data_IF_939895563618
#
_entry.id   IF_939895563618
#
_cell.length_a   1.000
_cell.length_b   1.000
_cell.length_c   1.000
_cell.angle_alpha   90.00
_cell.angle_beta   90.00
_cell.angle_gamma   90.00
#
_symmetry.space_group_name_H-M   'P 1'
#
loop_
_entity.id
_entity.type
_entity.pdbx_description
1 polymer ?
#
# COMPACT_ATOMS: atom_id res chain seq x y z
N UNK A 1 28.08 -11.85 -9.04
CA UNK A 1 27.04 -11.95 -9.11
C UNK A 1 26.40 -12.68 -9.92
N UNK A 2 24.71 -13.42 -9.42
CA UNK A 2 23.94 -14.49 -10.30
C UNK A 2 23.30 -13.46 -11.30
N UNK A 3 24.13 -13.59 -12.31
CA UNK A 3 22.97 -13.26 -13.76
C UNK A 3 21.97 -13.58 -13.79
N UNK A 4 20.54 -13.17 -13.51
CA UNK A 4 19.63 -13.25 -13.77
C UNK A 4 19.10 -13.38 -14.71
N UNK A 5 19.70 -12.63 -15.71
CA UNK A 5 19.51 -11.77 -17.44
C UNK A 5 19.65 -12.78 -18.48
N UNK A 6 19.04 -13.86 -19.74
CA UNK A 6 19.46 -13.89 -20.44
C UNK A 6 20.94 -13.69 -21.39
N UNK A 7 21.37 -14.50 -21.78
CA UNK A 7 22.95 -14.48 -22.43
C UNK A 7 22.70 -13.33 -23.26
N UNK A 8 21.72 -13.62 -24.19
CA UNK A 8 21.69 -12.70 -25.52
C UNK A 8 21.07 -11.38 -25.19
N UNK A 9 20.21 -11.09 -24.27
CA UNK A 9 20.52 -9.82 -23.29
C UNK A 9 21.00 -9.20 -22.75
N UNK A 10 21.93 -9.95 -22.67
CA UNK A 10 23.88 -8.94 -21.99
C UNK A 10 24.63 -9.02 -22.97
N UNK A 11 24.59 -10.18 -24.33
CA UNK A 11 25.47 -9.43 -25.34
C UNK A 11 24.91 -8.55 -26.19
N UNK A 12 23.64 -8.14 -26.12
CA UNK A 12 22.74 -7.12 -26.67
C UNK A 12 23.12 -5.58 -25.91
N UNK A 13 23.42 -5.68 -24.56
CA UNK A 13 23.42 -4.60 -23.66
C UNK A 13 24.99 -4.29 -24.34
N UNK A 14 25.82 -5.37 -24.23
CA UNK A 14 27.30 -4.72 -24.00
C UNK A 14 28.08 -4.38 -25.66
N UNK A 15 26.71 -3.91 -26.57
CA UNK A 15 26.92 -3.19 -27.96
C UNK A 15 26.38 -1.82 -27.69
N UNK A 16 25.85 -1.40 -26.44
CA UNK A 16 25.27 -0.23 -26.57
C UNK A 16 26.33 0.64 -26.38
N UNK A 17 25.95 2.05 -26.68
CA UNK A 17 26.50 3.21 -26.89
C UNK A 17 25.68 4.21 -25.29
N UNK A 18 27.05 4.93 -25.13
CA UNK A 18 26.43 5.73 -23.42
C UNK A 18 24.75 6.01 -23.95
N UNK A 19 24.21 6.75 -25.26
CA UNK A 19 22.89 7.19 -25.12
C UNK A 19 22.11 6.42 -25.27
N UNK A 20 22.17 5.06 -25.96
CA UNK A 20 21.62 4.26 -26.09
C UNK A 20 21.31 3.50 -24.17
N UNK A 21 22.79 3.37 -23.60
CA UNK A 21 22.37 3.32 -22.14
C UNK A 21 21.27 4.03 -21.50
N UNK A 22 21.82 5.16 -21.61
CA UNK A 22 20.81 5.85 -20.72
C UNK A 22 19.19 5.98 -20.94
N UNK A 23 19.33 5.64 -22.05
CA UNK A 23 17.62 5.77 -22.97
C UNK A 23 17.25 4.26 -22.13
N UNK A 24 17.76 3.10 -22.19
CA UNK A 24 17.56 1.84 -21.58
C UNK A 24 17.11 2.14 -20.05
N UNK A 25 18.37 2.84 -19.44
CA UNK A 25 17.92 2.79 -18.00
C UNK A 25 16.82 3.65 -18.09
N UNK A 26 16.24 4.68 -18.60
CA UNK A 26 15.40 5.46 -18.15
C UNK A 26 13.65 4.45 -18.02
N UNK A 27 13.61 3.99 -19.67
CA UNK A 27 12.58 2.57 -20.15
C UNK A 27 12.28 1.97 -18.75
N UNK A 28 13.77 1.30 -18.06
CA UNK A 28 13.48 0.46 -17.32
C UNK A 28 13.07 1.03 -15.84
N UNK A 29 13.95 1.90 -15.26
CA UNK A 29 13.05 2.84 -14.31
C UNK A 29 11.63 3.09 -14.54
N UNK A 30 11.30 3.45 -15.83
CA UNK A 30 9.70 3.75 -15.58
C UNK A 30 9.23 2.08 -15.99
N UNK A 31 9.25 1.35 -16.35
CA UNK A 31 8.70 0.07 -16.33
C UNK A 31 8.72 -0.44 -14.50
N UNK A 32 9.55 -0.08 -14.06
CA UNK A 32 9.80 -0.44 -12.37
C UNK A 32 9.01 0.46 -11.93
N UNK A 33 8.48 1.80 -12.22
CA UNK A 33 7.35 2.35 -11.63
C UNK A 33 6.27 2.04 -11.67
N UNK A 34 5.74 1.68 -13.20
CA UNK A 34 4.55 0.83 -12.98
C UNK A 34 4.87 -0.38 -12.27
N UNK A 35 5.07 -1.23 -12.12
CA UNK A 35 4.78 -2.67 -11.54
C UNK A 35 5.00 -2.13 -10.02
N UNK A 36 5.71 -1.42 -9.42
CA UNK A 36 5.33 -0.67 -8.49
C UNK A 36 3.81 0.04 -8.25
N UNK A 37 3.43 0.67 -8.80
CA UNK A 37 2.50 0.85 -8.81
C UNK A 37 0.88 0.52 -9.02
N UNK A 38 1.30 -0.82 -9.85
CA UNK A 38 0.23 -1.92 -9.95
C UNK A 38 0.50 -2.96 -8.63
N UNK A 39 1.25 -2.94 -8.04
CA UNK A 39 1.55 -3.78 -6.57
C UNK A 39 0.86 -2.60 -5.59
N UNK A 40 1.31 -1.34 -5.68
CA UNK A 40 0.14 -0.61 -4.69
C UNK A 40 -1.29 -0.44 -4.62
N UNK A 41 -1.67 -0.44 -6.41
CA UNK A 41 -2.89 -0.63 -6.00
C UNK A 41 -3.43 -1.73 -5.88
N UNK A 42 -2.86 -2.97 -5.85
CA UNK A 42 -3.33 -4.31 -5.71
C UNK A 42 -3.43 -4.26 -3.94
N UNK A 43 -2.11 -3.72 -3.23
CA UNK A 43 -2.41 -3.36 -1.67
C UNK A 43 -3.63 -3.04 -1.06
N UNK A 44 -4.07 -1.44 -1.76
CA UNK A 44 -4.86 -0.32 -1.49
C UNK A 44 -6.11 -1.20 -1.82
N UNK A 45 -6.65 -2.00 -2.63
CA UNK A 45 -7.40 -2.83 -2.53
C UNK A 45 -8.20 -3.86 -1.66
N UNK A 46 -6.89 -3.96 -0.65
CA UNK A 46 -7.64 -4.97 0.59
C UNK A 46 -8.18 -4.21 1.49
N UNK A 47 -7.88 -2.75 1.74
CA UNK A 47 -8.65 -2.46 2.43
C UNK A 47 -9.96 -1.38 2.20
N UNK A 48 -10.80 -0.95 2.80
CA UNK A 48 -12.04 -0.04 3.12
C UNK A 48 -12.03 0.99 4.25
N UNK A 49 -12.89 2.08 3.83
CA UNK A 49 -13.13 2.75 5.16
C UNK A 49 -13.66 1.75 6.05
N UNK A 50 -13.28 2.61 7.71
CA UNK A 50 -14.01 1.93 8.92
C UNK A 50 -12.89 0.17 8.68
N UNK A 51 -12.07 -0.20 7.67
CA UNK A 51 -11.50 -1.03 8.36
C UNK A 51 -10.56 -1.14 9.74
N UNK A 52 -10.68 -1.88 10.82
CA UNK A 52 -9.44 -1.84 11.47
C UNK A 52 -7.65 -2.48 11.10
N UNK A 53 -7.01 -1.45 11.22
CA UNK A 53 -6.13 -2.29 10.62
C UNK A 53 -4.90 -1.59 11.83
N UNK A 54 -3.57 -2.07 11.30
CA UNK A 54 -2.31 -2.04 12.58
C UNK A 54 -1.24 -1.92 11.62
N UNK A 55 -0.01 -0.87 12.19
CA UNK A 55 1.36 -1.01 11.44
C UNK A 55 2.25 -0.74 12.40
N UNK A 56 3.28 -0.94 12.49
CA UNK A 56 4.32 -0.48 13.30
C UNK A 56 5.20 0.81 13.05
N UNK A 57 5.50 1.21 14.25
CA UNK A 57 5.96 3.07 14.00
C UNK A 57 7.06 2.74 15.07
N UNK A 58 8.40 3.08 15.40
CA UNK A 58 9.29 2.84 15.94
C UNK A 58 9.13 1.78 17.33
N UNK A 59 9.28 0.84 17.10
CA UNK A 59 9.22 -0.33 17.58
C UNK A 59 7.65 -0.81 18.39
N UNK A 60 6.79 0.58 18.27
CA UNK A 60 5.37 -0.03 18.53
C UNK A 60 4.22 -0.18 17.98
N UNK A 61 3.48 -1.20 17.81
CA UNK A 61 2.45 -1.27 17.18
C UNK A 61 1.36 -0.63 17.68
N UNK A 62 0.99 0.53 16.36
CA UNK A 62 -0.33 1.31 16.48
C UNK A 62 -1.16 0.68 15.66
N UNK A 63 -2.57 0.78 16.53
CA UNK A 63 -3.89 0.40 16.28
C UNK A 63 -4.69 1.29 15.97
N UNK A 64 -5.44 1.61 14.99
CA UNK A 64 -6.63 2.53 14.44
C UNK A 64 -7.16 2.16 13.17
N UNK A 65 -8.14 2.91 12.99
CA UNK A 65 -9.42 3.00 11.87
C UNK A 65 -9.07 3.56 10.79
N UNK A 66 -9.24 2.88 9.23
CA UNK A 66 -9.17 3.72 8.32
C UNK A 66 -10.14 4.87 7.99
N UNK A 67 -9.75 5.61 7.60
CA UNK A 67 -10.74 7.28 7.70
C UNK A 67 -10.11 7.42 5.89
N UNK A 68 -9.88 7.00 5.23
CA UNK A 68 -9.68 7.62 4.20
C UNK A 68 -8.43 6.79 2.82
N UNK A 69 -9.29 6.29 2.04
CA UNK A 69 -7.70 5.70 1.06
C UNK A 69 -7.24 6.77 -0.25
N UNK A 70 -6.26 6.59 -0.25
CA UNK A 70 -5.93 7.92 -0.84
C UNK A 70 -5.11 7.23 -2.33
N UNK A 71 -4.22 7.55 -3.72
CA UNK A 71 -3.82 7.15 -4.53
C UNK A 71 -2.78 6.07 -4.05
N UNK A 72 -1.93 6.70 -2.92
CA UNK A 72 -0.87 5.79 -2.63
C UNK A 72 -0.75 5.66 -0.91
N UNK A 73 -1.72 6.07 -0.45
CA UNK A 73 -1.71 5.79 0.96
C UNK A 73 -2.80 5.33 1.87
N UNK A 74 -2.88 4.87 2.68
CA UNK A 74 -4.45 5.05 3.81
C UNK A 74 -4.06 5.96 4.75
N UNK A 75 -5.11 6.60 5.09
CA UNK A 75 -4.80 7.23 6.28
C UNK A 75 -5.75 6.60 7.34
N UNK A 76 -4.97 6.57 8.46
CA UNK A 76 -5.83 5.72 9.42
C UNK A 76 -5.84 6.86 11.02
N UNK A 77 -6.93 6.76 11.86
CA UNK A 77 -7.10 7.47 12.65
C UNK A 77 -6.74 6.33 14.09
N UNK A 78 -5.48 6.93 14.89
CA UNK A 78 -5.30 5.87 15.49
C UNK A 78 -6.37 6.40 16.95
N UNK A 79 -6.76 5.19 17.54
CA UNK A 79 -7.89 5.43 19.35
C UNK A 79 -6.81 5.71 20.32
N UNK A 80 -5.63 6.93 20.14
CA UNK A 80 -5.18 6.78 21.33
C UNK A 80 -6.27 8.26 22.40
N UNK A 81 -6.01 8.15 23.45
CA UNK A 81 -7.18 9.42 24.25
C UNK A 81 -6.71 10.09 24.73
N UNK A 82 -4.88 10.94 24.52
CA UNK A 82 -4.28 11.21 25.27
C UNK A 82 -4.26 12.48 23.85
N UNK A 83 -4.85 12.72 22.73
CA UNK A 83 -4.66 13.42 21.44
C UNK A 83 -5.42 12.92 20.43
N UNK A 84 -6.47 13.83 20.57
CA UNK A 84 -7.81 13.97 19.28
C UNK A 84 -7.72 14.11 17.73
N UNK A 85 -6.40 14.13 18.04
CA UNK A 85 -5.62 14.46 15.89
C UNK A 85 -4.87 13.83 15.23
N UNK A 86 -4.78 12.60 15.93
CA UNK A 86 -3.22 12.01 15.27
C UNK A 86 -3.89 10.78 13.84
N UNK A 87 -4.07 11.43 12.95
CA UNK A 87 -4.14 10.97 11.55
C UNK A 87 -2.83 10.41 10.79
N UNK A 88 -2.77 8.99 10.79
CA UNK A 88 -1.49 9.01 10.22
C UNK A 88 -1.59 8.85 8.49
N UNK A 89 -0.58 8.94 7.56
CA UNK A 89 -0.72 7.86 6.28
C UNK A 89 0.26 7.26 5.91
N UNK A 90 -0.24 6.23 6.09
CA UNK A 90 0.80 4.82 5.77
C UNK A 90 0.70 4.04 4.26
N UNK A 91 1.30 3.67 3.80
CA UNK A 91 2.07 3.18 2.94
C UNK A 91 0.68 2.02 3.08
N UNK A 92 -0.02 1.17 2.02
CA UNK A 92 -0.76 0.05 2.24
C UNK A 92 -0.16 -0.85 2.61
N UNK A 93 1.49 -1.52 2.15
CA UNK A 93 2.11 -2.80 2.57
C UNK A 93 2.41 -3.05 3.64
N UNK A 94 2.27 -1.80 4.84
CA UNK A 94 2.69 -1.78 6.20
C UNK A 94 1.64 -1.79 7.12
N UNK A 95 0.53 -1.84 6.31
CA UNK A 95 -0.99 -2.02 7.33
C UNK A 95 -0.78 -3.61 7.41
N UNK A 96 -1.85 -3.94 8.67
CA UNK A 96 -2.18 -5.45 8.93
C UNK A 96 -3.53 -5.20 8.71
N UNK A 97 -4.80 -5.88 8.29
CA UNK A 97 -6.44 -5.62 9.43
C UNK A 97 -5.92 -6.88 10.48
N UNK A 98 -6.98 -6.14 11.47
CA UNK A 98 -6.56 -6.58 12.65
C UNK A 98 -7.41 -7.33 12.94
N UNK A 99 -9.15 -7.55 11.80
CA UNK A 99 -10.12 -8.63 12.28
C UNK A 99 -11.42 -8.34 13.13
N UNK A 100 -10.83 -6.87 14.21
CA UNK A 100 -11.93 -7.07 14.97
C UNK A 100 -13.13 -5.63 13.99
N UNK A 101 -13.89 -6.42 14.35
CA UNK A 101 -15.62 -6.04 14.07
C UNK A 101 -15.95 -4.95 13.65
N UNK A 102 -16.37 -4.44 12.04
CA UNK A 102 -16.53 -3.69 11.26
C UNK A 102 -17.72 -3.40 11.90
N UNK A 103 -17.42 -1.91 13.05
CA UNK A 103 -18.56 -1.88 14.11
C UNK A 103 -19.65 -1.00 13.29
N UNK A 104 -19.37 -0.75 12.06
CA UNK A 104 -19.90 0.30 11.18
C UNK A 104 -20.67 -0.88 10.51
N UNK A 105 -20.42 -2.12 9.86
CA UNK A 105 -20.87 -2.82 9.43
C UNK A 105 -21.88 -3.86 10.26
N UNK A 106 -21.54 -3.98 11.65
CA UNK A 106 -22.85 -4.31 12.58
C UNK A 106 -23.76 -3.27 12.86
N UNK A 107 -23.38 -1.80 12.86
CA UNK A 107 -24.43 -0.90 13.04
C UNK A 107 -25.10 -0.85 11.88
N UNK A 108 -25.22 -0.66 10.55
CA UNK A 108 -25.54 -1.30 9.63
C UNK A 108 -26.76 -1.90 9.41
N UNK A 109 -26.50 -3.30 9.73
CA UNK A 109 -26.92 -4.61 9.69
C UNK A 109 -28.02 -4.34 10.42
N UNK A 110 -27.61 -4.33 11.47
CA UNK A 110 -28.92 -3.82 13.14
C UNK A 110 -29.57 -2.94 12.79
N UNK A 111 -29.54 -1.65 11.72
CA UNK A 111 -30.38 -0.72 10.72
C UNK A 111 -31.36 -1.02 10.04
N UNK A 112 -30.66 -2.11 9.41
CA UNK A 112 -32.20 -2.82 8.41
C UNK A 112 -32.58 -4.04 9.24
N UNK A 113 -32.76 -4.57 10.12
CA UNK A 113 -33.11 -5.67 10.57
C UNK A 113 -34.36 -5.11 11.80
N UNK A 114 -34.16 -4.19 12.41
CA UNK A 114 -35.50 -3.38 13.09
C UNK A 114 -36.56 -2.59 12.27
N UNK A 115 -36.82 -3.10 10.99
CA UNK A 115 -37.57 -2.20 10.18
C UNK A 115 -38.82 -3.59 9.19
N UNK A 116 -39.07 -4.58 9.81
CA UNK A 116 -40.08 -5.52 9.63
C UNK A 116 -40.88 -5.08 11.00
#
# INVERSE_FOLDING_TARGET
MINNLPQDLLDSIQRLNEVQLRTLYQIVVERMKLINKARTLMSLKKFQLFDSVSFQHLEKKIEGIVTRINQKSVTVKVNDELDHNHYWNVHPNLLRKTGKNNVFKEIMEKKYENKE
#
